data_IF_213262098795
#
_entry.id   IF_213262098795
#
_cell.length_a   1.000
_cell.length_b   1.000
_cell.length_c   1.000
_cell.angle_alpha   90.00
_cell.angle_beta   90.00
_cell.angle_gamma   90.00
#
_symmetry.space_group_name_H-M   'P 1'
#
loop_
_entity.id
_entity.type
_entity.pdbx_description
1 polymer ?
#
# COMPACT_ATOMS: atom_id res chain seq x y z
N UNK A 1 -15.84 10.61 -1.53
CA UNK A 1 -15.92 9.45 -2.60
C UNK A 1 -17.87 9.48 -3.06
N UNK A 2 -17.81 10.36 -4.36
CA UNK A 2 -19.38 10.33 -5.02
C UNK A 2 -19.54 9.04 -5.84
N UNK A 3 -18.50 8.40 -6.16
CA UNK A 3 -18.76 7.49 -7.45
C UNK A 3 -19.82 6.06 -6.53
N UNK A 4 -20.47 5.08 -7.51
CA UNK A 4 -21.12 4.36 -6.45
C UNK A 4 -20.47 3.09 -6.70
N UNK A 5 -19.46 3.40 -7.48
CA UNK A 5 -18.53 1.69 -8.10
C UNK A 5 -17.91 1.78 -6.91
N UNK A 6 -16.83 2.74 -5.93
CA UNK A 6 -15.95 3.06 -5.17
C UNK A 6 -16.40 2.79 -3.75
N UNK A 7 -15.98 1.82 -2.84
CA UNK A 7 -15.85 1.94 -1.32
C UNK A 7 -14.81 2.61 -0.21
N UNK A 8 -13.60 2.57 -1.38
CA UNK A 8 -12.30 2.93 -0.54
C UNK A 8 -11.43 4.06 -1.19
N UNK A 9 -11.19 5.49 -0.54
CA UNK A 9 -10.42 6.28 -1.60
C UNK A 9 -9.66 6.76 -0.41
N UNK A 10 -7.89 6.61 -0.62
CA UNK A 10 -7.05 6.88 0.10
C UNK A 10 -5.91 7.10 -0.20
N UNK A 11 -5.50 8.96 -0.12
CA UNK A 11 -4.02 9.40 -0.47
C UNK A 11 -3.13 8.60 0.64
N UNK A 12 -1.88 8.13 -0.49
CA UNK A 12 -0.85 7.28 0.15
C UNK A 12 0.45 8.07 0.16
N UNK A 13 1.12 8.22 0.56
CA UNK A 13 2.42 8.29 0.39
C UNK A 13 3.92 7.34 0.96
N UNK A 14 4.36 6.47 0.17
CA UNK A 14 5.45 5.62 0.05
C UNK A 14 5.90 6.14 1.57
N UNK A 15 6.59 4.94 2.51
CA UNK A 15 7.23 4.70 3.01
C UNK A 15 8.45 4.82 2.79
N UNK A 16 9.70 5.68 3.65
CA UNK A 16 11.27 4.34 3.24
C UNK A 16 11.64 3.71 3.29
N UNK A 17 12.37 2.80 2.91
CA UNK A 17 12.37 1.01 3.06
C UNK A 17 12.71 0.59 4.29
N UNK A 18 13.43 1.12 5.03
CA UNK A 18 13.90 1.06 6.01
C UNK A 18 12.83 1.10 7.52
N UNK A 19 11.58 2.21 6.79
CA UNK A 19 10.60 2.16 7.75
C UNK A 19 9.27 1.52 7.82
N UNK A 20 9.59 0.61 6.59
CA UNK A 20 8.05 -0.18 5.95
C UNK A 20 8.05 -1.54 7.53
N UNK A 21 6.76 -1.69 7.45
CA UNK A 21 6.51 -2.46 8.60
C UNK A 21 6.82 -3.76 8.40
N UNK A 22 6.73 -4.35 7.10
CA UNK A 22 7.22 -5.52 6.66
C UNK A 22 9.15 -5.29 7.11
N UNK A 23 9.47 -4.76 7.36
CA UNK A 23 11.13 -4.45 7.46
C UNK A 23 11.74 -4.03 8.61
N UNK A 24 11.19 -2.70 8.97
CA UNK A 24 11.92 -1.93 10.31
C UNK A 24 11.57 -3.51 11.60
N UNK A 25 10.34 -4.13 11.75
CA UNK A 25 10.38 -4.61 12.80
C UNK A 25 11.08 -6.13 13.00
N UNK A 26 11.12 -6.70 11.70
CA UNK A 26 12.03 -7.71 11.90
C UNK A 26 13.68 -7.30 11.22
N UNK A 27 13.96 -6.33 11.20
CA UNK A 27 15.07 -6.20 11.25
C UNK A 27 15.97 -5.93 12.75
N UNK A 28 14.39 -5.53 13.61
CA UNK A 28 15.63 -5.46 14.91
C UNK A 28 15.65 -6.72 15.71
N UNK A 29 14.33 -7.22 15.28
CA UNK A 29 14.22 -8.76 15.91
C UNK A 29 15.46 -9.65 15.65
N UNK A 30 16.03 -9.82 14.06
CA UNK A 30 16.90 -10.34 13.68
C UNK A 30 18.72 -9.65 14.50
N UNK A 31 18.69 -8.67 14.85
CA UNK A 31 19.59 -7.83 15.19
C UNK A 31 20.00 -8.48 16.42
N UNK A 32 18.25 -8.19 17.34
CA UNK A 32 18.58 -8.77 18.97
C UNK A 32 18.52 -10.25 19.46
N UNK A 33 18.13 -11.19 18.38
CA UNK A 33 18.07 -12.42 18.19
C UNK A 33 20.03 -12.78 17.61
N UNK A 34 20.50 -12.52 16.80
CA UNK A 34 22.16 -12.60 16.49
C UNK A 34 22.86 -11.89 17.90
N UNK A 35 22.15 -10.82 18.78
CA UNK A 35 23.36 -10.39 19.72
C UNK A 35 22.86 -11.21 21.19
N UNK A 36 21.42 -11.86 21.24
CA UNK A 36 21.66 -12.83 22.10
C UNK A 36 22.39 -14.64 21.74
N UNK A 37 22.48 -14.84 20.47
CA UNK A 37 23.53 -15.87 19.91
C UNK A 37 24.81 -15.60 20.35
N UNK A 38 25.00 -14.56 20.08
CA UNK A 38 26.64 -13.96 20.61
C UNK A 38 27.27 -14.13 21.97
N UNK A 39 26.09 -13.97 22.68
CA UNK A 39 26.48 -13.83 24.34
C UNK A 39 25.72 -15.87 24.49
N UNK A 40 25.36 -16.61 24.04
CA UNK A 40 24.79 -17.94 24.55
C UNK A 40 26.31 -19.06 24.42
N UNK A 41 26.21 -19.64 25.22
CA UNK A 41 27.02 -20.82 25.30
C UNK A 41 26.41 -21.84 23.90
N UNK A 42 27.31 -22.59 23.25
CA UNK A 42 26.63 -23.50 22.58
C UNK A 42 26.33 -24.56 23.57
N UNK A 43 24.98 -25.21 22.65
CA UNK A 43 24.10 -26.27 22.95
C UNK A 43 23.87 -25.58 23.98
N UNK A 44 23.32 -24.57 24.95
CA UNK A 44 22.65 -24.30 26.29
C UNK A 44 21.03 -23.85 25.76
N UNK A 45 20.09 -23.91 26.21
CA UNK A 45 18.82 -24.31 26.53
C UNK A 45 18.33 -22.60 26.34
N UNK A 46 19.56 -21.45 26.35
CA UNK A 46 18.75 -19.83 25.57
C UNK A 46 19.09 -20.16 24.24
N UNK A 47 19.94 -20.58 24.04
CA UNK A 47 20.29 -20.58 22.66
C UNK A 47 19.10 -21.45 21.96
N UNK A 48 18.87 -22.25 22.21
CA UNK A 48 17.71 -23.37 21.46
C UNK A 48 16.32 -22.62 22.06
N UNK A 49 16.24 -21.75 22.87
CA UNK A 49 15.13 -20.63 22.75
C UNK A 49 15.21 -19.41 21.96
N UNK A 50 16.78 -19.32 21.64
CA UNK A 50 16.22 -17.67 20.42
C UNK A 50 16.66 -18.57 18.98
N UNK A 51 16.71 -19.60 18.76
CA UNK A 51 16.51 -20.73 17.66
C UNK A 51 14.98 -20.48 17.47
N UNK A 52 14.21 -20.88 18.87
CA UNK A 52 12.83 -21.04 18.03
C UNK A 52 12.00 -19.84 17.87
N UNK A 53 12.63 -18.62 18.83
CA UNK A 53 12.22 -17.27 18.52
C UNK A 53 12.29 -17.02 17.20
N UNK A 54 13.63 -16.96 16.67
CA UNK A 54 13.99 -16.76 15.23
C UNK A 54 13.14 -17.50 14.21
N UNK A 55 12.91 -18.63 14.57
CA UNK A 55 11.83 -19.75 13.63
C UNK A 55 10.59 -19.10 13.36
N UNK A 56 9.99 -18.87 14.64
CA UNK A 56 8.70 -18.24 15.13
C UNK A 56 8.53 -16.97 13.79
N UNK A 57 9.69 -16.04 13.99
CA UNK A 57 9.39 -14.67 13.68
C UNK A 57 9.59 -14.92 12.41
N UNK A 58 10.46 -15.45 11.78
CA UNK A 58 10.81 -15.89 10.62
C UNK A 58 9.65 -16.17 9.54
N UNK A 59 8.52 -16.86 10.39
CA UNK A 59 7.40 -17.66 9.70
C UNK A 59 6.19 -16.27 9.88
N UNK A 60 6.67 -15.24 10.55
CA UNK A 60 5.14 -14.45 10.89
C UNK A 60 6.05 -12.93 9.76
N UNK A 61 7.46 -13.28 9.18
CA UNK A 61 7.77 -11.98 8.27
C UNK A 61 7.30 -12.86 6.83
N UNK A 62 7.66 -13.85 6.89
CA UNK A 62 6.64 -14.55 5.48
C UNK A 62 5.25 -14.35 5.12
N UNK A 63 4.70 -14.75 6.33
CA UNK A 63 3.24 -14.14 6.17
C UNK A 63 2.77 -13.06 5.94
N UNK A 64 3.74 -12.19 6.43
CA UNK A 64 3.54 -10.41 6.35
C UNK A 64 4.01 -10.53 4.71
N UNK A 65 4.90 -10.91 4.46
CA UNK A 65 5.04 -10.71 2.88
C UNK A 65 4.14 -11.59 1.88
N UNK A 66 3.69 -12.27 2.32
CA UNK A 66 2.29 -12.87 1.67
C UNK A 66 1.26 -12.36 1.68
N UNK A 67 0.83 -11.88 3.06
CA UNK A 67 -0.23 -10.90 3.31
C UNK A 67 -0.30 -9.66 2.31
N UNK A 68 1.16 -8.93 1.89
CA UNK A 68 1.16 -7.83 1.18
C UNK A 68 1.00 -8.31 -0.06
N UNK A 69 0.87 -9.38 -0.66
CA UNK A 69 0.79 -9.77 -1.56
C UNK A 69 -0.35 -10.35 -2.27
N UNK A 70 -1.45 -10.65 -1.32
CA UNK A 70 -2.83 -10.90 -1.18
C UNK A 70 -3.35 -9.78 -1.28
N UNK A 71 -3.51 -9.34 -0.08
CA UNK A 71 -4.53 -7.85 0.20
C UNK A 71 -3.86 -6.54 -0.26
N UNK A 72 -4.30 -5.89 -1.06
CA UNK A 72 -3.98 -4.40 -1.46
C UNK A 72 -4.35 -3.46 -0.45
N UNK A 73 -5.02 -3.96 0.95
CA UNK A 73 -5.29 -2.91 1.98
C UNK A 73 -4.44 -3.44 3.05
N UNK A 74 -3.82 -4.63 3.35
CA UNK A 74 -2.52 -4.89 3.77
C UNK A 74 -1.21 -4.50 3.49
N UNK A 75 -0.94 -4.21 2.34
CA UNK A 75 -0.10 -4.00 1.33
C UNK A 75 0.20 -2.19 1.53
N UNK A 76 -1.23 -1.34 1.42
CA UNK A 76 -0.61 0.03 1.82
C UNK A 76 -0.77 0.61 2.93
N UNK A 77 -1.19 -1.08 4.45
CA UNK A 77 -0.79 -0.59 5.87
C UNK A 77 0.71 -0.42 6.01
N UNK A 78 0.91 -1.91 5.33
CA UNK A 78 2.55 -2.00 5.45
C UNK A 78 3.84 -0.95 4.71
N UNK A 79 3.37 -0.65 3.47
CA UNK A 79 4.27 0.15 2.57
C UNK A 79 3.92 1.38 2.61
N UNK A 80 2.76 2.14 3.57
CA UNK A 80 2.38 3.22 2.84
C UNK A 80 2.24 4.17 4.07
N UNK A 81 2.15 5.03 4.45
CA UNK A 81 1.38 6.08 5.30
C UNK A 81 0.46 7.19 4.24
N UNK A 82 -0.64 6.79 5.43
CA UNK A 82 -1.74 7.72 4.81
C UNK A 82 -1.83 9.41 5.01
N UNK A 83 -1.96 10.11 3.74
CA UNK A 83 -2.16 11.58 3.68
C UNK A 83 -3.50 12.30 3.44
N UNK A 84 -3.38 13.20 4.32
CA UNK A 84 -4.75 13.71 4.48
C UNK A 84 -4.89 14.91 2.71
N UNK A 85 -3.48 15.22 2.36
CA UNK A 85 -2.87 16.80 1.21
C UNK A 85 -2.31 15.71 0.21
N UNK A 86 -3.03 16.27 -1.33
CA UNK A 86 -2.67 16.39 -2.55
C UNK A 86 -1.12 16.08 -2.78
N UNK A 87 -0.59 16.83 -2.13
CA UNK A 87 0.49 17.62 -3.00
C UNK A 87 1.72 16.66 -2.19
N UNK A 88 1.76 16.15 -0.65
CA UNK A 88 2.31 14.86 -0.13
C UNK A 88 1.88 13.60 -0.68
N UNK A 89 0.93 13.03 -1.57
CA UNK A 89 0.88 11.82 -1.69
C UNK A 89 1.80 11.41 -3.08
N UNK A 90 2.15 10.30 -2.87
CA UNK A 90 2.45 9.75 -4.46
C UNK A 90 2.11 8.62 -4.77
N UNK A 91 0.63 8.35 -4.23
CA UNK A 91 -0.16 6.95 -4.37
C UNK A 91 -1.69 7.56 -3.89
N UNK A 92 -2.18 6.28 -4.92
CA UNK A 92 -3.74 6.58 -3.98
C UNK A 92 -4.35 5.19 -4.13
N UNK A 93 -4.69 4.79 -2.27
CA UNK A 93 -5.14 3.06 -2.75
C UNK A 93 -7.17 3.69 -3.43
N UNK A 94 -7.10 2.51 -3.77
CA UNK A 94 -8.52 2.35 -4.60
C UNK A 94 -9.10 1.12 -4.32
N UNK A 95 -10.39 0.85 -3.65
CA UNK A 95 -10.90 -0.24 -3.58
C UNK A 95 -12.29 -0.24 -4.11
N UNK A 96 -12.52 -0.68 -4.93
CA UNK A 96 -13.96 -0.92 -5.17
C UNK A 96 -15.04 -1.36 -4.56
N UNK A 97 -16.25 -1.27 -4.62
CA UNK A 97 -17.14 -2.15 -3.98
C UNK A 97 -17.08 -3.30 -4.52
N UNK A 98 -18.21 -4.34 -3.83
CA UNK A 98 -18.31 -5.72 -4.71
C UNK A 98 -18.36 -5.69 -5.82
N UNK A 99 -17.98 -6.79 -6.45
CA UNK A 99 -18.39 -6.78 -7.97
C UNK A 99 -17.37 -5.62 -9.19
N UNK A 100 -17.12 -4.83 -8.44
CA UNK A 100 -16.56 -3.84 -9.11
C UNK A 100 -15.22 -3.80 -9.61
N UNK A 101 -14.39 -4.81 -9.38
CA UNK A 101 -13.23 -5.60 -9.32
C UNK A 101 -12.04 -5.66 -8.85
N UNK A 102 -10.87 -5.36 -8.25
CA UNK A 102 -10.01 -5.72 -7.52
C UNK A 102 -9.27 -4.35 -7.11
N UNK A 103 -9.08 -4.11 -5.86
CA UNK A 103 -8.52 -2.85 -5.51
C UNK A 103 -6.98 -2.89 -6.23
N UNK A 104 -6.72 -1.60 -6.05
CA UNK A 104 -5.38 -1.18 -6.57
C UNK A 104 -4.46 0.02 -5.75
N UNK A 105 -3.19 -0.15 -5.79
CA UNK A 105 -2.35 0.92 -5.80
C UNK A 105 -2.28 1.36 -6.64
N UNK A 106 -2.14 2.60 -7.02
CA UNK A 106 -2.10 3.33 -8.24
C UNK A 106 -0.96 4.79 -7.76
N UNK A 107 0.07 4.94 -9.29
CA UNK A 107 0.71 5.83 -8.68
C UNK A 107 -0.02 7.43 -9.38
N UNK A 108 0.21 8.11 -8.30
CA UNK A 108 -0.02 9.66 -8.53
C UNK A 108 0.97 10.34 -9.41
N UNK A 109 0.83 10.33 -11.23
CA UNK A 109 1.66 10.85 -11.93
C UNK A 109 0.73 12.74 -11.62
N UNK A 110 1.80 13.73 -11.66
CA UNK A 110 1.77 15.28 -12.40
C UNK A 110 1.69 14.92 -13.65
N UNK A 111 0.13 15.05 -14.12
CA UNK A 111 0.62 15.91 -15.45
C UNK A 111 1.23 17.60 -15.48
N UNK A 112 2.01 17.42 -16.83
CA UNK A 112 2.59 18.86 -17.13
C UNK A 112 1.36 19.70 -17.57
N UNK A 113 0.55 20.19 -15.92
CA UNK A 113 -0.60 21.29 -16.23
C UNK A 113 -1.86 20.78 -15.40
N UNK A 114 -1.66 19.68 -14.32
CA UNK A 114 -2.88 19.37 -14.02
C UNK A 114 -2.77 18.31 -12.85
N UNK A 115 -3.84 18.16 -11.50
CA UNK A 115 -3.57 16.37 -11.21
C UNK A 115 -4.62 15.27 -11.42
N UNK A 116 -4.07 14.80 -12.82
CA UNK A 116 -4.62 13.57 -13.38
C UNK A 116 -4.23 12.02 -12.65
N UNK A 117 -5.21 11.14 -12.68
CA UNK A 117 -5.11 10.09 -11.91
C UNK A 117 -5.54 8.75 -13.59
N UNK A 118 -4.59 8.00 -13.93
CA UNK A 118 -5.17 7.02 -14.63
C UNK A 118 -5.65 5.47 -13.38
N UNK A 119 -7.10 5.11 -13.47
CA UNK A 119 -6.96 4.17 -12.85
C UNK A 119 -8.06 2.66 -13.81
N UNK A 120 -7.31 1.87 -13.52
CA UNK A 120 -7.97 1.11 -14.44
C UNK A 120 -8.49 1.25 -16.37
N UNK A 121 -7.39 2.12 -16.38
CA UNK A 121 -7.92 2.28 -18.08
C UNK A 121 -9.02 3.46 -18.50
N UNK A 122 -9.32 3.56 -17.13
CA UNK A 122 -10.43 5.09 -17.06
C UNK A 122 -9.43 6.24 -16.79
N UNK A 123 -9.71 7.33 -17.54
CA UNK A 123 -8.72 8.39 -16.54
C UNK A 123 -9.45 8.90 -16.03
N UNK A 124 -9.35 9.48 -14.36
CA UNK A 124 -10.13 10.24 -13.25
C UNK A 124 -9.25 11.83 -13.33
N UNK A 125 -10.00 12.73 -13.76
CA UNK A 125 -9.39 13.98 -13.25
C UNK A 125 -10.07 14.33 -11.80
N UNK A 126 -8.29 14.47 -11.10
CA UNK A 126 -8.90 15.22 -10.09
C UNK A 126 -9.65 16.29 -10.00
N UNK A 127 -10.80 16.49 -9.27
CA UNK A 127 -11.26 18.06 -9.09
C UNK A 127 -10.44 18.53 -8.21
N UNK A 128 -9.85 19.90 -8.36
CA UNK A 128 -9.17 20.22 -7.39
C UNK A 128 -10.30 21.46 -6.20
N UNK A 129 -11.25 21.72 -6.36
CA UNK A 129 -12.03 22.26 -5.54
C UNK A 129 -13.13 21.19 -4.81
N UNK A 130 -13.21 20.60 -5.25
CA UNK A 130 -13.75 19.52 -4.19
C UNK A 130 -13.22 18.29 -3.55
N UNK A 131 -11.52 18.00 -4.19
CA UNK A 131 -11.36 16.79 -4.27
C UNK A 131 -11.42 15.70 -4.13
N UNK A 132 -12.78 15.21 -5.14
CA UNK A 132 -13.39 14.65 -5.35
C UNK A 132 -12.95 13.75 -7.23
N UNK A 133 -12.43 12.54 -7.37
CA UNK A 133 -12.38 12.17 -8.45
C UNK A 133 -13.21 11.94 -8.91
N UNK A 134 -13.34 12.29 -10.16
CA UNK A 134 -14.47 12.39 -11.35
C UNK A 134 -13.98 11.23 -12.62
N UNK A 135 -14.96 10.16 -12.82
CA UNK A 135 -14.63 9.99 -14.07
C UNK A 135 -14.66 10.53 -15.17
N UNK A 136 -14.02 10.81 -16.19
CA UNK A 136 -13.75 11.36 -17.29
C UNK A 136 -14.77 10.85 -18.25
N UNK A 137 -16.08 11.52 -17.87
CA UNK A 137 -17.21 11.17 -19.24
C UNK A 137 -16.68 11.99 -20.08
N UNK A 138 -16.20 10.87 -20.80
CA UNK A 138 -16.59 10.97 -22.13
C UNK A 138 -17.55 11.49 -22.42
N UNK A 139 -17.66 12.68 -22.96
CA UNK A 139 -19.26 13.36 -23.64
C UNK A 139 -18.95 12.62 -25.12
N UNK A 140 -20.15 11.52 -25.33
CA UNK A 140 -19.79 10.97 -26.29
C UNK A 140 -20.50 12.45 -27.29
N UNK A 141 -19.80 12.94 -28.09
CA UNK A 141 -20.20 13.96 -29.26
C UNK A 141 -21.40 12.75 -29.70
N UNK A 142 -22.78 12.91 -29.37
CA UNK A 142 -23.93 12.37 -31.02
C UNK A 142 -23.72 13.43 -32.05
N UNK A 143 -22.49 12.97 -32.92
CA UNK A 143 -22.18 13.80 -34.28
C UNK A 143 -23.51 12.96 -34.73
N UNK A 144 -24.75 13.60 -34.53
CA UNK A 144 -25.99 14.17 -35.44
C UNK A 144 -25.63 13.81 -36.99
N UNK A 145 -25.81 12.92 -37.68
CA UNK A 145 -25.97 12.47 -38.89
C UNK A 145 -27.25 11.97 -39.46
N UNK A 146 -28.28 12.73 -39.87
CA UNK A 146 -29.27 12.64 -40.88
C UNK A 146 -29.13 11.74 -41.75
#
# INVERSE_FOLDING_TARGET
VSDAALEEAALLAQRPAWNRLDVAPFMVLYISIYSVLLQCDRGSWRELQALCVFGVGLVVHIFTVLGAKWSVRFRAKVGFVQVSRLDAASHVLVVPRENYGRGAIVVLKAPRGGAGVVVFGAEFALDEPTLEFQSARYAIQDNGRV
#
